data_IF_594829906354
#
_entry.id   IF_594829906354
#
_cell.length_a   1.000
_cell.length_b   1.000
_cell.length_c   1.000
_cell.angle_alpha   90.00
_cell.angle_beta   90.00
_cell.angle_gamma   90.00
#
_symmetry.space_group_name_H-M   'P 1'
#
loop_
_entity.id
_entity.type
_entity.pdbx_description
1 polymer ?
#
# COMPACT_ATOMS: atom_id res chain seq x y z
N UNK A 1 0.16 23.69 -16.28
CA UNK A 1 -1.11 23.55 -15.28
C UNK A 1 -2.03 22.82 -16.41
N UNK A 2 -2.55 21.78 -15.86
CA UNK A 2 -3.67 20.60 -16.33
C UNK A 2 -2.76 19.29 -16.03
N UNK A 3 -1.84 19.05 -15.80
CA UNK A 3 -1.35 17.58 -15.35
C UNK A 3 -2.09 16.96 -14.55
N UNK A 4 -2.34 15.76 -13.87
CA UNK A 4 -3.20 15.12 -13.24
C UNK A 4 -2.12 14.87 -11.96
N UNK A 5 -2.73 14.59 -10.78
CA UNK A 5 -1.57 14.31 -10.20
C UNK A 5 -1.09 13.20 -9.91
N UNK A 6 -1.89 12.46 -10.71
CA UNK A 6 -1.67 11.10 -11.16
C UNK A 6 -0.14 10.92 -12.01
N UNK A 7 -0.22 12.14 -13.21
CA UNK A 7 0.88 12.38 -13.96
C UNK A 7 1.76 12.64 -13.37
N UNK A 8 2.36 13.32 -12.65
CA UNK A 8 3.25 14.00 -11.72
C UNK A 8 3.93 12.72 -11.26
N UNK A 9 2.81 11.68 -10.37
CA UNK A 9 3.15 10.55 -9.80
C UNK A 9 4.18 9.68 -10.63
N UNK A 10 3.82 9.34 -12.16
CA UNK A 10 4.03 8.96 -12.74
C UNK A 10 5.12 9.00 -13.62
N UNK A 11 5.63 10.48 -13.88
CA UNK A 11 6.83 11.08 -14.14
C UNK A 11 7.95 10.94 -13.10
N UNK A 12 7.81 11.05 -12.06
CA UNK A 12 8.57 10.90 -11.19
C UNK A 12 9.26 9.58 -10.61
N UNK A 13 7.78 8.38 -10.91
CA UNK A 13 8.74 7.03 -10.92
C UNK A 13 9.17 6.48 -11.94
N UNK A 14 8.88 7.14 -13.16
CA UNK A 14 9.69 6.57 -14.40
C UNK A 14 10.83 7.13 -14.35
N UNK A 15 11.26 8.38 -13.78
CA UNK A 15 12.33 8.79 -13.75
C UNK A 15 13.27 8.02 -12.60
N UNK A 16 12.92 7.51 -11.71
CA UNK A 16 13.26 6.43 -10.15
C UNK A 16 13.63 5.31 -11.31
N UNK A 17 12.81 4.60 -11.63
CA UNK A 17 12.93 3.31 -12.37
C UNK A 17 13.72 3.55 -13.77
N UNK A 18 14.04 4.51 -14.62
CA UNK A 18 14.98 4.65 -15.55
C UNK A 18 16.33 5.19 -14.75
N UNK A 19 16.78 5.37 -14.01
CA UNK A 19 18.07 5.47 -13.26
C UNK A 19 18.43 5.01 -11.89
N UNK A 20 17.98 3.41 -11.88
CA UNK A 20 18.04 2.83 -10.95
C UNK A 20 19.71 2.05 -10.93
N UNK A 21 20.47 2.20 -9.57
CA UNK A 21 22.27 1.96 -9.93
C UNK A 21 21.85 0.60 -8.37
N UNK A 22 23.07 -0.05 -8.32
CA UNK A 22 23.72 -0.94 -7.51
C UNK A 22 23.88 -0.26 -6.23
N UNK A 23 23.64 1.41 -6.05
CA UNK A 23 23.44 2.00 -5.19
C UNK A 23 22.37 2.60 -4.73
N UNK A 24 21.06 2.42 -5.52
CA UNK A 24 20.06 3.05 -4.73
C UNK A 24 19.29 2.60 -4.09
N UNK A 25 18.56 3.12 -3.46
CA UNK A 25 17.51 3.21 -2.24
C UNK A 25 16.16 3.55 -2.48
N UNK A 26 15.48 2.78 -2.50
CA UNK A 26 13.81 3.49 -3.53
C UNK A 26 12.70 3.20 -2.57
N UNK A 27 12.10 4.71 -2.50
CA UNK A 27 11.64 4.51 -1.46
C UNK A 27 10.20 4.99 -2.44
N UNK A 28 9.23 4.33 -1.77
CA UNK A 28 7.25 4.18 -2.39
C UNK A 28 6.55 4.30 -1.81
N UNK A 29 5.61 5.61 -1.85
CA UNK A 29 4.68 5.32 -0.88
C UNK A 29 3.51 5.70 -1.41
N UNK A 30 2.74 4.96 -1.39
CA UNK A 30 1.08 4.57 -2.29
C UNK A 30 1.12 4.56 -3.33
N UNK A 31 1.88 4.37 -4.66
CA UNK A 31 1.73 4.45 -5.65
C UNK A 31 0.68 3.92 -6.42
N UNK A 32 -0.15 4.61 -7.35
CA UNK A 32 -0.99 3.97 -8.03
C UNK A 32 -1.96 4.83 -7.57
N UNK A 33 -2.35 5.79 -6.75
CA UNK A 33 -3.64 6.09 -5.56
C UNK A 33 -4.83 6.95 -6.76
N UNK A 34 -3.94 7.20 -7.69
CA UNK A 34 -4.24 8.65 -8.83
C UNK A 34 -5.45 7.87 -9.66
N UNK A 35 -5.46 6.71 -9.85
CA UNK A 35 -6.64 6.15 -10.71
C UNK A 35 -7.58 4.91 -10.51
N UNK A 36 -7.53 4.24 -10.89
CA UNK A 36 -8.64 3.11 -10.57
C UNK A 36 -8.03 1.88 -10.25
N UNK A 37 -8.84 1.43 -9.29
CA UNK A 37 -7.94 0.38 -8.29
C UNK A 37 -7.27 -0.82 -9.09
N UNK A 38 -8.02 -1.09 -9.97
CA UNK A 38 -7.35 -1.94 -10.72
C UNK A 38 -6.14 -1.71 -11.81
N UNK A 39 -6.22 -0.69 -11.98
CA UNK A 39 -4.92 0.34 -12.49
C UNK A 39 -3.70 0.28 -11.86
N UNK A 40 -4.61 1.11 -10.20
CA UNK A 40 -3.23 0.67 -9.47
C UNK A 40 -2.56 -0.49 -9.16
N UNK A 41 -3.46 -0.98 -8.45
CA UNK A 41 -2.85 -2.69 -8.34
C UNK A 41 -1.79 -3.50 -9.08
N UNK A 42 -2.57 -3.17 -10.86
CA UNK A 42 -1.32 -3.10 -11.80
C UNK A 42 0.07 -3.00 -11.97
N UNK A 43 -0.34 -1.43 -11.94
CA UNK A 43 0.70 -0.61 -12.02
C UNK A 43 2.00 -0.79 -10.48
N UNK A 44 1.55 -0.74 -9.46
CA UNK A 44 2.06 -1.11 -8.43
C UNK A 44 2.82 -2.50 -8.31
N UNK A 45 1.81 -3.48 -8.78
CA UNK A 45 2.92 -4.72 -8.78
C UNK A 45 3.69 -5.15 -9.75
N UNK A 46 3.63 -4.48 -11.28
CA UNK A 46 4.45 -4.28 -12.24
C UNK A 46 5.94 -3.64 -11.26
N UNK A 47 5.97 -2.41 -11.02
CA UNK A 47 6.48 -1.81 -9.97
C UNK A 47 7.56 -2.70 -9.20
N UNK A 48 6.75 -3.36 -8.20
CA UNK A 48 7.47 -4.22 -7.20
C UNK A 48 8.46 -5.35 -7.96
N UNK A 49 7.63 -6.17 -9.01
CA UNK A 49 8.40 -7.10 -9.96
C UNK A 49 9.39 -6.11 -10.67
N UNK A 50 8.95 -5.56 -11.29
CA UNK A 50 10.50 -4.62 -12.07
C UNK A 50 11.60 -4.72 -10.96
N UNK A 51 11.72 -4.21 -9.70
CA UNK A 51 12.36 -3.65 -8.86
C UNK A 51 13.23 -4.63 -8.62
N UNK A 52 12.51 -6.39 -7.99
CA UNK A 52 12.75 -7.21 -7.96
C UNK A 52 13.94 -7.83 -8.59
N UNK A 53 13.49 -7.93 -10.09
CA UNK A 53 14.40 -8.76 -10.86
C UNK A 53 15.25 -7.76 -11.69
N UNK A 54 15.70 -6.90 -11.51
CA UNK A 54 16.17 -5.85 -11.69
C UNK A 54 17.64 -6.22 -11.10
N UNK A 55 18.81 -6.26 -12.31
CA UNK A 55 19.69 -7.28 -12.04
C UNK A 55 20.72 -5.93 -11.03
N UNK A 56 20.49 -4.71 -11.18
CA UNK A 56 21.38 -3.89 -9.73
C UNK A 56 20.82 -3.84 -8.57
N UNK A 57 19.66 -4.81 -8.20
CA UNK A 57 19.20 -5.28 -7.05
C UNK A 57 19.33 -3.76 -5.82
N UNK A 58 18.20 -2.57 -6.50
CA UNK A 58 17.81 -1.53 -5.73
C UNK A 58 17.22 -2.37 -4.57
N UNK A 59 17.87 -1.61 -3.20
CA UNK A 59 17.01 -1.79 -2.09
C UNK A 59 15.53 -0.83 -1.88
N UNK A 60 14.83 -1.74 -1.66
CA UNK A 60 13.69 -1.06 -1.87
C UNK A 60 12.41 -1.01 -0.41
N UNK A 61 11.77 0.01 -0.38
CA UNK A 61 11.00 0.45 0.69
C UNK A 61 9.45 0.74 -0.24
N UNK A 62 8.28 -0.32 -0.11
CA UNK A 62 7.36 -0.20 -0.34
C UNK A 62 6.03 0.30 0.47
N UNK A 63 5.32 1.38 0.66
CA UNK A 63 4.24 1.19 1.42
C UNK A 63 2.98 1.27 0.59
N UNK A 64 2.49 0.60 0.82
CA UNK A 64 1.03 -0.02 -0.04
C UNK A 64 -0.15 -0.15 1.07
N UNK A 65 -1.50 0.07 0.70
CA UNK A 65 -2.59 -0.17 1.09
C UNK A 65 -3.23 -1.58 0.02
N UNK A 66 -2.35 -1.97 -0.89
CA UNK A 66 -2.88 -3.19 -1.90
C UNK A 66 -2.71 -4.49 -1.68
N UNK A 67 -3.37 -5.23 -0.44
CA UNK A 67 -3.77 -5.87 0.47
C UNK A 67 -3.43 -7.12 -1.12
N UNK A 68 -3.48 -7.08 -2.41
CA UNK A 68 -3.25 -7.97 -3.09
C UNK A 68 -1.88 -8.34 -3.13
N UNK A 69 -0.63 -7.07 -2.76
CA UNK A 69 0.44 -7.24 -2.89
C UNK A 69 1.59 -7.96 -1.74
N UNK A 70 0.60 -7.97 -1.40
CA UNK A 70 0.90 -9.36 -0.19
C UNK A 70 1.30 -10.92 -0.31
N UNK A 71 0.60 -11.53 -1.76
CA UNK A 71 1.06 -12.22 -2.28
C UNK A 71 2.37 -12.58 -2.92
N UNK A 72 3.09 -11.54 -2.83
CA UNK A 72 4.26 -11.25 -3.80
C UNK A 72 5.53 -12.02 -3.01
N UNK A 73 5.33 -11.82 -1.55
CA UNK A 73 6.20 -12.68 -0.52
C UNK A 73 6.23 -14.03 -1.29
N UNK A 74 5.41 -14.99 -1.35
CA UNK A 74 5.53 -16.49 -1.58
C UNK A 74 6.08 -16.55 -3.14
N UNK A 75 6.06 -15.77 -4.15
CA UNK A 75 6.77 -15.64 -5.19
C UNK A 75 8.07 -15.24 -5.94
N UNK A 76 8.08 -14.41 -4.64
CA UNK A 76 9.43 -13.45 -5.24
C UNK A 76 10.52 -14.06 -3.73
N UNK A 77 11.29 -14.42 -4.11
CA UNK A 77 11.94 -14.71 -2.95
C UNK A 77 12.89 -13.97 -2.00
N UNK A 78 13.10 -12.61 -2.57
CA UNK A 78 13.73 -11.23 -2.17
C UNK A 78 12.49 -10.23 -1.31
N UNK A 79 11.29 -10.40 -1.55
CA UNK A 79 10.29 -9.75 -1.32
C UNK A 79 9.50 -10.13 0.20
N UNK A 80 9.50 -9.56 1.50
CA UNK A 80 9.05 -9.61 2.74
C UNK A 80 8.25 -8.57 2.85
N UNK A 81 7.00 -8.62 3.52
CA UNK A 81 5.83 -8.29 3.65
C UNK A 81 6.19 -7.83 5.54
N UNK A 82 5.41 -6.55 5.79
CA UNK A 82 5.54 -5.64 7.10
C UNK A 82 4.49 -5.24 7.41
N UNK A 83 3.84 -4.71 8.34
CA UNK A 83 2.60 -4.40 8.90
C UNK A 83 2.69 -3.70 9.62
N UNK A 84 2.50 -2.52 9.53
CA UNK A 84 2.18 -1.57 10.98
C UNK A 84 1.43 -2.11 12.38
N UNK A 85 1.60 -2.13 13.27
CA UNK A 85 1.07 -3.09 13.92
C UNK A 85 -0.11 -2.52 14.71
N UNK A 86 -1.25 -2.96 15.07
CA UNK A 86 -2.16 -2.37 16.31
C UNK A 86 -2.79 -3.58 17.04
N UNK A 87 -3.51 -2.66 18.16
CA UNK A 87 -4.27 -3.47 19.07
C UNK A 87 -5.38 -3.00 19.09
N UNK A 88 -6.44 -3.90 19.47
CA UNK A 88 -8.05 -3.59 19.59
C UNK A 88 -8.38 -4.26 20.67
N UNK A 89 -8.27 -2.79 21.64
CA UNK A 89 -9.26 -3.33 23.35
C UNK A 89 -10.27 -2.43 23.27
N UNK A 90 -11.29 -2.88 24.14
CA UNK A 90 -12.42 -2.45 23.97
C UNK A 90 -13.31 -1.78 23.09
N UNK A 91 -13.10 -2.26 22.30
CA UNK A 91 -13.71 -1.62 20.82
C UNK A 91 -12.76 -0.27 20.36
N UNK A 92 -11.74 0.09 20.78
CA UNK A 92 -10.93 1.12 20.25
C UNK A 92 -9.77 0.52 19.53
N UNK A 93 -9.05 1.32 18.82
CA UNK A 93 -8.17 0.79 17.82
C UNK A 93 -6.53 1.88 18.58
N UNK A 94 -5.43 1.00 18.78
CA UNK A 94 -4.30 1.19 19.61
C UNK A 94 -3.09 0.98 18.28
N UNK A 95 -3.02 2.31 17.52
CA UNK A 95 -1.93 2.41 16.56
C UNK A 95 -0.52 1.95 17.46
N UNK A 96 -0.28 0.81 17.73
CA UNK A 96 1.62 0.24 18.31
C UNK A 96 2.60 0.87 17.23
N UNK A 97 2.32 1.30 16.40
CA UNK A 97 3.56 1.91 15.26
C UNK A 97 4.43 1.49 15.42
N UNK A 98 4.93 0.31 15.34
CA UNK A 98 5.40 -1.12 15.56
C UNK A 98 5.68 -1.62 14.13
N UNK A 99 6.48 -1.70 13.62
CA UNK A 99 6.70 -2.44 12.58
C UNK A 99 7.00 -4.16 12.56
N UNK A 100 5.82 -4.75 12.35
CA UNK A 100 5.73 -6.42 12.33
C UNK A 100 6.09 -7.20 11.29
N UNK A 101 6.62 -8.53 11.21
CA UNK A 101 6.55 -9.32 9.88
C UNK A 101 5.09 -9.65 9.64
N UNK A 102 4.68 -9.63 8.23
CA UNK A 102 3.75 -10.51 7.79
C UNK A 102 2.90 -9.21 7.20
N UNK A 103 2.08 -9.51 6.31
CA UNK A 103 1.01 -8.67 5.64
C UNK A 103 -0.26 -8.73 6.33
N UNK A 104 -0.41 -7.22 6.26
CA UNK A 104 -1.84 -7.01 7.16
C UNK A 104 -3.18 -7.23 5.89
N UNK A 105 -4.26 -8.09 6.23
CA UNK A 105 -5.87 -8.40 5.40
C UNK A 105 -6.56 -7.43 6.03
N UNK A 106 -5.94 -6.60 6.84
CA UNK A 106 -7.28 -6.25 7.67
C UNK A 106 -7.76 -4.56 7.89
N UNK A 107 -8.82 -3.71 7.03
CA UNK A 107 -8.55 -2.26 6.64
C UNK A 107 -9.15 -1.70 8.19
N UNK A 108 -8.97 -1.08 8.55
CA UNK A 108 -9.80 0.03 9.72
C UNK A 108 -10.74 1.05 9.57
N UNK A 109 -10.83 1.24 8.09
CA UNK A 109 -11.32 2.38 7.84
C UNK A 109 -12.40 2.95 8.90
N UNK A 110 -13.43 1.86 8.64
CA UNK A 110 -14.89 1.83 8.84
C UNK A 110 -14.78 2.00 10.53
N UNK A 111 -13.92 1.47 11.44
CA UNK A 111 -12.96 1.98 12.85
C UNK A 111 -13.10 3.30 13.24
N UNK A 112 -11.92 3.68 11.85
CA UNK A 112 -11.82 4.98 11.40
C UNK A 112 -12.82 6.04 11.54
N UNK A 113 -13.88 5.67 10.82
CA UNK A 113 -14.83 6.36 10.67
C UNK A 113 -15.80 6.91 11.75
N UNK A 114 -16.27 5.37 12.98
CA UNK A 114 -16.73 5.48 13.94
C UNK A 114 -16.10 6.17 14.74
N UNK A 115 -14.89 6.23 14.90
CA UNK A 115 -14.07 7.51 16.39
C UNK A 115 -14.33 8.58 15.93
N UNK A 116 -14.36 9.13 14.15
CA UNK A 116 -14.42 10.31 13.82
C UNK A 116 -16.02 10.60 14.17
N UNK A 117 -16.76 10.18 14.61
CA UNK A 117 -18.62 10.57 14.62
C UNK A 117 -19.21 10.19 14.00
N UNK A 118 -18.79 9.47 12.78
CA UNK A 118 -19.96 8.69 12.01
C UNK A 118 -21.11 8.59 12.01
N UNK A 119 -22.63 8.73 11.54
CA UNK A 119 -23.69 8.30 11.79
C UNK A 119 -24.04 6.98 12.13
N UNK A 120 -24.32 6.36 13.02
CA UNK A 120 -24.90 4.62 13.34
C UNK A 120 -25.05 4.14 12.18
N UNK A 121 -26.24 4.93 10.98
CA UNK A 121 -26.76 3.99 9.97
C UNK A 121 -25.83 4.03 9.10
N UNK A 122 -24.85 5.45 8.41
CA UNK A 122 -23.58 5.01 7.85
C UNK A 122 -22.66 3.89 7.87
N UNK A 123 -21.91 4.01 9.18
CA UNK A 123 -21.62 2.78 9.69
C UNK A 123 -22.10 1.47 9.73
N UNK A 124 -23.55 0.98 9.95
CA UNK A 124 -23.81 -0.03 9.81
C UNK A 124 -24.28 -0.25 8.27
N UNK A 125 -24.41 0.35 7.41
CA UNK A 125 -24.42 0.43 6.27
C UNK A 125 -23.27 -0.29 4.89
N UNK A 126 -21.80 0.78 5.68
CA UNK A 126 -20.41 0.32 5.40
C UNK A 126 -20.41 -1.12 5.90
N UNK A 127 -20.42 -1.52 7.10
CA UNK A 127 -20.22 -3.03 7.25
C UNK A 127 -20.85 -3.87 6.68
N UNK A 128 -21.76 -3.60 6.21
CA UNK A 128 -23.13 -4.20 5.31
C UNK A 128 -22.49 -4.48 3.71
N UNK A 129 -22.24 -3.62 3.12
CA UNK A 129 -21.06 -3.31 1.93
C UNK A 129 -20.14 -4.42 1.88
N UNK A 130 -19.10 -3.93 2.83
CA UNK A 130 -17.89 -5.16 3.08
C UNK A 130 -17.75 -5.87 3.03
N UNK A 131 -19.29 -7.01 3.35
CA UNK A 131 -19.72 -8.17 3.34
C UNK A 131 -19.48 -9.31 2.30
N UNK A 132 -19.90 -7.65 1.49
CA UNK A 132 -20.15 -8.66 -0.19
C UNK A 132 -18.59 -7.81 -1.06
#
# INVERSE_FOLDING_TARGET
>A
MGESTFMVEMNETASILNNISDRSLVLLDEIGRGTSTYDGISIAWAIAEFLHENPARPKTLFATHYHELNEMEATFSHIKNFNVSIKEIDNRILFLRKLVPGGSEHSFGIHVAKMAGMPAKVLARANKMLEH
#
